data_IF_328666594324
#
_entry.id   IF_328666594324
#
_cell.length_a   1.000
_cell.length_b   1.000
_cell.length_c   1.000
_cell.angle_alpha   90.00
_cell.angle_beta   90.00
_cell.angle_gamma   90.00
#
_symmetry.space_group_name_H-M   'P 1'
#
loop_
_entity.id
_entity.type
_entity.pdbx_description
1 polymer ?
#
# COMPACT_ATOMS: atom_id res chain seq x y z
N UNK A 1 50.11 -25.29 -23.57
CA UNK A 1 49.06 -25.36 -22.58
C UNK A 1 49.02 -24.02 -21.86
N UNK A 2 50.19 -22.98 -21.95
CA UNK A 2 50.04 -21.47 -20.97
C UNK A 2 48.81 -20.38 -21.92
N UNK A 3 49.13 -21.17 -23.41
CA UNK A 3 47.98 -20.38 -24.02
C UNK A 3 46.93 -20.52 -24.13
N UNK A 4 46.47 -21.86 -23.97
CA UNK A 4 44.81 -22.31 -23.63
C UNK A 4 44.19 -21.83 -22.80
N UNK A 5 44.88 -21.67 -21.32
CA UNK A 5 44.68 -21.69 -20.20
C UNK A 5 44.65 -19.76 -19.52
N UNK A 6 45.08 -18.88 -20.60
CA UNK A 6 44.89 -17.84 -20.73
C UNK A 6 43.97 -17.34 -21.61
N UNK A 7 44.10 -18.04 -22.61
CA UNK A 7 42.90 -17.68 -23.58
C UNK A 7 40.99 -18.47 -22.93
N UNK A 8 41.45 -18.85 -21.99
CA UNK A 8 39.94 -19.70 -20.81
C UNK A 8 39.94 -18.51 -20.32
N UNK A 9 41.11 -18.02 -19.14
CA UNK A 9 40.87 -16.65 -18.17
C UNK A 9 40.38 -15.79 -19.07
N UNK A 10 40.48 -15.07 -19.99
CA UNK A 10 40.50 -14.10 -20.55
C UNK A 10 38.60 -14.10 -20.90
N UNK A 11 38.16 -15.19 -21.14
CA UNK A 11 36.64 -15.70 -21.26
C UNK A 11 36.39 -15.49 -20.41
N UNK A 12 36.48 -16.47 -19.13
CA UNK A 12 35.49 -16.05 -17.76
C UNK A 12 35.86 -14.71 -17.19
N UNK A 13 36.79 -13.71 -17.20
CA UNK A 13 37.06 -12.44 -16.75
C UNK A 13 35.68 -11.78 -17.88
N UNK A 14 35.54 -11.84 -19.02
CA UNK A 14 34.36 -11.70 -19.83
C UNK A 14 33.19 -11.50 -19.07
N UNK A 15 33.20 -13.12 -18.88
CA UNK A 15 32.10 -13.68 -18.17
C UNK A 15 31.48 -13.07 -17.25
N UNK A 16 32.31 -12.71 -16.03
CA UNK A 16 32.14 -11.77 -15.11
C UNK A 16 32.08 -10.42 -15.36
N UNK A 17 32.81 -9.81 -16.14
CA UNK A 17 32.32 -8.31 -16.52
C UNK A 17 30.91 -8.30 -17.20
N UNK A 18 30.43 -9.41 -17.75
CA UNK A 18 28.80 -9.20 -18.83
C UNK A 18 28.38 -9.48 -17.65
N UNK A 19 27.94 -10.69 -16.47
CA UNK A 19 27.08 -10.59 -15.51
C UNK A 19 27.15 -9.69 -14.41
N UNK A 20 28.39 -9.07 -14.00
CA UNK A 20 28.33 -7.47 -12.94
C UNK A 20 27.19 -6.45 -13.90
N UNK A 21 27.76 -6.18 -15.45
CA UNK A 21 27.10 -5.52 -16.01
C UNK A 21 25.71 -5.66 -15.68
N UNK A 22 25.45 -6.87 -16.24
CA UNK A 22 23.68 -7.14 -16.16
C UNK A 22 23.02 -6.93 -14.75
N UNK A 23 23.89 -6.85 -13.36
CA UNK A 23 23.19 -6.80 -12.31
C UNK A 23 22.93 -5.21 -11.93
N UNK A 24 23.99 -4.58 -12.84
CA UNK A 24 23.83 -2.92 -12.95
C UNK A 24 23.08 -2.31 -13.30
N UNK A 25 23.10 -2.84 -14.61
CA UNK A 25 21.70 -2.11 -15.66
C UNK A 25 20.57 -2.52 -15.49
N UNK A 26 20.49 -3.83 -14.74
CA UNK A 26 18.69 -3.95 -13.95
C UNK A 26 19.10 -3.47 -13.03
N UNK A 27 19.85 -2.84 -11.90
CA UNK A 27 19.24 -2.15 -10.75
C UNK A 27 19.43 -0.85 -11.35
N UNK A 28 19.46 -0.47 -12.62
CA UNK A 28 19.51 1.09 -12.93
C UNK A 28 18.23 1.17 -13.70
N UNK A 29 17.90 0.35 -14.40
CA UNK A 29 16.25 0.45 -15.39
C UNK A 29 15.38 -0.18 -13.89
N UNK A 30 15.70 -1.00 -13.00
CA UNK A 30 14.57 -1.12 -12.11
C UNK A 30 14.04 -0.02 -11.05
N UNK A 31 15.07 0.99 -11.42
CA UNK A 31 15.43 1.90 -9.77
C UNK A 31 15.21 1.42 -8.63
N UNK A 32 16.33 0.17 -8.33
CA UNK A 32 16.17 -0.25 -7.06
C UNK A 32 17.45 0.20 -6.56
N UNK A 33 16.59 1.18 -5.87
CA UNK A 33 17.50 2.25 -4.85
C UNK A 33 17.34 1.54 -2.84
N UNK A 34 18.55 1.24 -2.54
CA UNK A 34 18.41 0.64 -1.28
C UNK A 34 17.46 1.75 -0.17
N UNK A 35 16.73 1.11 0.73
CA UNK A 35 15.77 2.37 1.22
C UNK A 35 16.54 2.52 2.13
N UNK A 36 16.55 4.51 2.07
CA UNK A 36 17.34 4.87 2.98
C UNK A 36 16.38 6.32 3.36
N UNK A 37 15.98 6.60 4.19
CA UNK A 37 14.97 7.37 4.92
C UNK A 37 13.45 7.51 4.91
N UNK A 38 12.95 6.47 4.39
CA UNK A 38 11.51 7.05 4.10
C UNK A 38 10.75 5.71 4.58
N UNK A 39 10.81 5.09 5.40
CA UNK A 39 10.41 3.61 5.84
C UNK A 39 10.09 2.51 4.58
N UNK A 40 9.91 1.26 4.58
CA UNK A 40 10.01 0.20 3.86
C UNK A 40 8.68 0.38 3.30
N UNK A 41 8.50 -0.22 2.15
CA UNK A 41 7.18 -0.13 1.36
C UNK A 41 6.25 -1.01 2.20
N UNK A 42 6.63 -1.97 2.83
CA UNK A 42 5.49 -2.70 3.94
C UNK A 42 5.30 -1.78 5.17
N UNK A 43 5.91 -0.69 5.55
CA UNK A 43 5.48 0.08 6.62
C UNK A 43 4.57 0.93 6.28
N UNK A 44 5.01 1.43 4.91
CA UNK A 44 3.49 2.26 4.14
C UNK A 44 2.52 1.84 4.11
N UNK A 45 2.38 0.30 3.13
CA UNK A 45 1.27 -0.60 3.65
C UNK A 45 0.70 -0.47 5.00
N UNK A 46 0.98 -0.91 5.81
CA UNK A 46 0.38 -1.27 6.88
C UNK A 46 -0.14 0.51 7.56
N UNK A 47 0.29 1.57 7.53
CA UNK A 47 -0.11 2.90 7.52
C UNK A 47 -1.34 3.22 6.75
N UNK A 48 -0.72 3.18 5.72
CA UNK A 48 -2.20 3.13 4.61
C UNK A 48 -3.39 2.26 5.18
N UNK A 49 -3.44 1.04 5.10
CA UNK A 49 -4.45 0.26 6.30
C UNK A 49 -5.06 0.26 6.96
N UNK A 50 -4.30 0.67 7.98
CA UNK A 50 -4.60 1.45 9.46
C UNK A 50 -6.13 2.66 8.77
N UNK A 51 -5.36 3.73 7.96
CA UNK A 51 -5.73 4.96 7.67
C UNK A 51 -7.23 4.12 7.10
N UNK A 52 -7.25 3.45 6.17
CA UNK A 52 -8.28 3.06 5.35
C UNK A 52 -9.46 2.64 6.46
N UNK A 53 -9.01 1.36 7.36
CA UNK A 53 -10.06 0.88 8.79
C UNK A 53 -10.63 1.87 9.44
N UNK A 54 -9.37 3.23 9.99
CA UNK A 54 -10.33 4.55 10.24
C UNK A 54 -11.60 5.47 9.33
N UNK A 55 -11.12 5.61 8.04
CA UNK A 55 -11.78 5.96 7.62
C UNK A 55 -13.13 5.68 7.06
N UNK A 56 -13.03 3.72 6.81
CA UNK A 56 -14.05 3.04 6.84
C UNK A 56 -15.29 3.28 8.23
N UNK A 57 -14.29 3.40 9.43
CA UNK A 57 -15.53 3.53 10.13
C UNK A 57 -15.83 4.78 10.87
N UNK A 58 -15.36 5.73 10.16
CA UNK A 58 -15.61 6.85 9.84
C UNK A 58 -17.16 7.26 8.86
N UNK A 59 -16.47 6.62 7.67
CA UNK A 59 -17.84 6.57 7.07
C UNK A 59 -19.17 5.89 7.38
N UNK A 60 -19.22 4.49 7.98
CA UNK A 60 -20.16 3.89 8.60
C UNK A 60 -21.17 4.61 9.41
N UNK A 61 -20.22 5.38 10.53
CA UNK A 61 -20.55 6.49 11.77
C UNK A 61 -21.30 7.48 11.06
N UNK A 62 -21.20 8.28 10.03
CA UNK A 62 -21.91 8.93 9.20
C UNK A 62 -23.44 8.35 8.16
N UNK A 63 -22.97 7.39 7.74
CA UNK A 63 -23.73 6.60 7.29
C UNK A 63 -25.04 6.32 8.51
N UNK A 64 -24.78 5.47 9.32
CA UNK A 64 -25.63 6.18 10.33
C UNK A 64 -26.33 7.00 10.96
N UNK A 65 -25.61 7.82 11.49
CA UNK A 65 -26.56 9.53 11.52
C UNK A 65 -27.10 9.97 10.82
N UNK A 66 -26.57 9.35 9.34
CA UNK A 66 -27.63 9.63 8.28
C UNK A 66 -29.06 9.18 8.55
N UNK A 67 -28.77 7.72 8.52
CA UNK A 67 -29.99 6.67 8.53
C UNK A 67 -30.95 6.64 9.72
N UNK A 68 -30.49 7.88 10.54
CA UNK A 68 -31.11 7.92 11.90
C UNK A 68 -31.23 9.42 12.02
N UNK A 69 -31.32 10.14 10.91
CA UNK A 69 -32.02 11.57 10.88
C UNK A 69 -32.83 10.88 9.45
N UNK A 70 -32.95 10.43 8.81
CA UNK A 70 -34.16 9.87 7.43
C UNK A 70 -35.02 9.35 8.65
N UNK A 71 -34.63 8.38 9.32
CA UNK A 71 -36.08 7.85 10.39
C UNK A 71 -36.49 8.94 11.69
N UNK A 72 -35.87 9.99 11.43
CA UNK A 72 -36.38 11.11 13.02
C UNK A 72 -37.78 11.85 12.39
N UNK A 73 -37.94 11.65 10.93
CA UNK A 73 -39.17 12.38 10.49
C UNK A 73 -39.17 14.19 10.77
N UNK A 74 -40.35 14.50 10.61
CA UNK A 74 -40.23 16.06 10.58
C UNK A 74 -40.91 16.49 11.43
N UNK A 75 -41.53 15.47 12.81
CA UNK A 75 -41.91 16.12 13.80
C UNK A 75 -41.23 16.77 15.08
N UNK A 76 -42.02 17.45 16.08
CA UNK A 76 -40.79 17.95 17.02
C UNK A 76 -40.06 17.27 17.49
N UNK A 77 -40.65 15.51 17.82
CA UNK A 77 -40.40 14.76 18.63
C UNK A 77 -38.69 14.03 17.59
N UNK A 78 -38.53 14.91 15.91
CA UNK A 78 -38.36 13.88 15.02
C UNK A 78 -37.23 15.30 15.56
N UNK A 79 -37.37 16.39 15.13
CA UNK A 79 -36.12 17.63 15.61
C UNK A 79 -35.46 17.78 16.77
N UNK A 80 -35.82 16.96 18.03
CA UNK A 80 -35.26 16.56 19.29
C UNK A 80 -33.92 15.68 18.48
N UNK A 81 -34.46 14.97 18.09
CA UNK A 81 -33.66 13.66 17.71
C UNK A 81 -32.37 13.90 16.83
N UNK A 82 -32.64 15.02 15.75
CA UNK A 82 -31.89 15.94 14.64
C UNK A 82 -31.12 16.83 14.87
N UNK A 83 -31.34 17.90 16.74
CA UNK A 83 -30.71 18.56 17.29
C UNK A 83 -29.53 17.68 18.49
N UNK A 84 -29.78 16.39 18.36
CA UNK A 84 -28.91 16.00 19.41
C UNK A 84 -27.77 14.95 18.40
N UNK A 85 -28.61 14.73 17.44
CA UNK A 85 -27.45 14.18 15.86
C UNK A 85 -26.32 15.36 15.47
N UNK A 86 -26.72 16.64 15.13
CA UNK A 86 -26.14 17.84 14.87
C UNK A 86 -25.77 18.97 15.53
N UNK A 87 -26.00 18.53 16.93
CA UNK A 87 -26.06 19.96 17.47
C UNK A 87 -26.84 21.07 17.34
N UNK A 88 -27.77 20.95 16.74
CA UNK A 88 -28.41 22.06 16.17
C UNK A 88 -29.54 23.13 16.94
N UNK A 89 -28.90 24.17 17.40
CA UNK A 89 -29.35 25.59 18.31
C UNK A 89 -31.06 25.51 17.63
N UNK A 90 -30.98 25.93 15.74
CA UNK A 90 -32.06 25.96 15.31
C UNK A 90 -33.25 25.33 15.19
N UNK A 91 -33.07 23.92 15.32
CA UNK A 91 -33.85 22.38 15.53
C UNK A 91 -34.79 22.47 16.66
N UNK A 92 -33.99 22.85 18.03
CA UNK A 92 -34.08 22.98 19.11
C UNK A 92 -34.98 23.98 19.77
N UNK A 93 -34.50 25.50 18.97
CA UNK A 93 -35.27 26.58 19.11
C UNK A 93 -36.73 26.36 18.52
N UNK A 94 -36.62 25.75 17.12
CA UNK A 94 -38.36 25.31 16.90
C UNK A 94 -39.29 24.26 17.08
N UNK A 95 -38.72 23.16 17.84
CA UNK A 95 -39.24 22.66 18.91
C UNK A 95 -39.46 23.87 19.65
N UNK A 96 -38.96 24.23 20.35
CA UNK A 96 -39.35 25.25 22.16
C UNK A 96 -41.10 25.80 21.52
N UNK A 97 -40.40 26.85 19.74
CA UNK A 97 -41.29 27.64 19.86
C UNK A 97 -42.67 26.59 19.84
N UNK A 98 -43.48 25.28 18.65
CA UNK A 98 -44.11 24.55 18.26
C UNK A 98 -44.60 24.02 19.49
N UNK A 99 -43.42 23.77 21.00
CA UNK A 99 -44.37 23.34 22.25
C UNK A 99 -45.26 24.71 22.82
N UNK A 100 -44.66 25.87 22.97
CA UNK A 100 -45.34 26.65 23.52
C UNK A 100 -46.64 27.08 22.78
N UNK A 101 -46.42 26.97 21.69
CA UNK A 101 -47.99 27.64 20.65
C UNK A 101 -48.88 25.95 21.04
N UNK A 102 -48.48 24.94 20.98
CA UNK A 102 -49.04 24.10 21.11
C UNK A 102 -49.72 23.78 22.54
N UNK A 103 -49.42 24.41 23.68
CA UNK A 103 -49.53 24.55 25.00
C UNK A 103 -50.40 25.40 24.95
N UNK A 104 -50.08 26.81 24.29
CA UNK A 104 -51.22 28.22 24.06
C UNK A 104 -52.81 27.38 23.55
N UNK A 105 -52.80 26.82 22.13
CA UNK A 105 -53.68 26.24 21.82
C UNK A 105 -54.58 25.34 22.45
N UNK A 106 -53.96 24.39 23.41
CA UNK A 106 -54.74 23.19 24.57
C UNK A 106 -55.45 23.92 25.37
N UNK A 107 -54.32 25.35 25.63
CA UNK A 107 -55.41 26.18 26.49
C UNK A 107 -56.22 26.81 26.38
N UNK A 108 -56.80 27.52 25.20
CA UNK A 108 -57.55 28.53 24.75
C UNK A 108 -58.56 27.32 24.08
N UNK A 109 -58.33 26.33 23.67
CA UNK A 109 -59.42 25.00 23.14
C UNK A 109 -59.90 24.83 24.56
N UNK A 110 -59.51 24.77 25.09
CA UNK A 110 -60.57 24.64 26.47
C UNK A 110 -60.85 25.61 26.99
N UNK A 111 -60.64 27.06 26.92
CA UNK A 111 -61.23 27.93 27.38
C UNK A 111 -62.57 28.51 26.77
N UNK A 112 -62.77 28.67 25.37
CA UNK A 112 -63.08 29.07 24.67
C UNK A 112 -63.89 28.62 23.02
N UNK A 113 -63.61 27.52 23.77
CA UNK A 113 -63.95 26.14 22.54
C UNK A 113 -63.41 26.54 20.76
N UNK A 114 -63.88 25.41 19.91
CA UNK A 114 -62.79 25.19 19.13
C UNK A 114 -63.18 26.62 17.54
N UNK A 115 -64.22 27.10 18.17
CA UNK A 115 -64.31 28.24 17.18
C UNK A 115 -63.99 29.45 16.94
N UNK A 116 -63.42 29.85 18.01
CA UNK A 116 -62.87 31.03 18.77
C UNK A 116 -62.14 31.75 17.61
N UNK A 117 -61.76 32.89 17.18
CA UNK A 117 -60.84 33.29 16.22
C UNK A 117 -59.44 33.73 16.14
N UNK A 118 -59.14 33.66 17.97
CA UNK A 118 -57.67 33.38 18.39
C UNK A 118 -56.80 31.78 17.73
N UNK A 119 -57.94 30.82 18.57
CA UNK A 119 -57.16 29.56 17.52
C UNK A 119 -57.14 29.15 16.26
N UNK A 120 -57.79 29.82 15.31
CA UNK A 120 -57.36 30.05 14.04
C UNK A 120 -56.38 30.57 13.92
N UNK A 121 -56.26 31.44 14.38
CA UNK A 121 -54.57 32.66 14.06
C UNK A 121 -53.40 31.41 14.88
N UNK A 122 -53.57 30.57 15.77
CA UNK A 122 -52.81 29.83 16.46
C UNK A 122 -52.53 28.70 15.45
N UNK A 123 -53.44 28.02 15.13
CA UNK A 123 -53.42 26.74 14.39
C UNK A 123 -52.44 27.20 12.90
N UNK A 124 -52.89 28.57 12.18
CA UNK A 124 -52.36 29.37 10.91
C UNK A 124 -50.58 29.05 11.66
N UNK A 125 -50.41 29.74 12.60
CA UNK A 125 -48.96 30.00 12.99
C UNK A 125 -47.89 28.61 13.77
N UNK A 126 -48.98 27.59 13.87
CA UNK A 126 -48.68 26.49 13.89
C UNK A 126 -48.16 25.56 12.77
N UNK A 127 -48.65 26.07 11.67
CA UNK A 127 -48.70 25.08 10.13
C UNK A 127 -47.44 26.09 9.65
N UNK A 128 -47.15 27.30 10.27
CA UNK A 128 -45.81 28.22 9.92
C UNK A 128 -44.73 27.16 10.67
N UNK A 129 -45.00 27.12 11.87
CA UNK A 129 -43.62 26.51 12.44
C UNK A 129 -43.72 25.20 11.70
N UNK A 130 -44.61 24.19 11.23
CA UNK A 130 -44.54 22.94 11.25
C UNK A 130 -43.89 22.88 10.04
N UNK A 131 -44.13 24.17 9.20
CA UNK A 131 -43.31 24.11 7.59
C UNK A 131 -41.80 24.37 7.67
N UNK A 132 -41.27 25.45 8.53
CA UNK A 132 -40.41 25.75 9.01
C UNK A 132 -39.27 24.38 9.25
N UNK A 133 -40.29 23.93 10.39
CA UNK A 133 -39.08 22.61 11.04
C UNK A 133 -39.18 21.50 9.83
N UNK A 134 -39.57 21.68 8.96
CA UNK A 134 -39.99 20.24 7.68
C UNK A 134 -39.17 20.89 6.92
N UNK A 135 -38.84 22.07 6.80
CA UNK A 135 -37.85 22.83 6.12
C UNK A 135 -35.87 23.10 6.68
N UNK A 136 -35.55 22.69 7.86
CA UNK A 136 -34.88 22.29 8.83
C UNK A 136 -34.39 21.11 9.12
N UNK A 137 -35.42 19.82 8.83
CA UNK A 137 -35.01 18.56 8.97
C UNK A 137 -34.70 18.71 7.57
N UNK A 138 -35.04 19.23 6.48
CA UNK A 138 -34.98 19.00 4.95
C UNK A 138 -33.40 19.26 5.11
N UNK A 139 -32.75 20.52 5.46
CA UNK A 139 -31.36 20.86 6.05
C UNK A 139 -30.51 20.25 6.83
N UNK A 140 -30.72 19.80 7.72
CA UNK A 140 -30.23 18.41 8.40
C UNK A 140 -29.84 17.75 7.57
N UNK A 141 -30.43 16.87 7.33
CA UNK A 141 -30.07 15.41 5.83
C UNK A 141 -29.54 15.76 5.29
N UNK A 142 -30.05 16.93 4.26
CA UNK A 142 -28.37 17.07 3.49
C UNK A 142 -27.81 17.42 3.96
N UNK A 143 -26.94 18.01 4.97
CA UNK A 143 -25.96 18.14 5.57
C UNK A 143 -25.06 16.83 6.06
N UNK A 144 -25.84 16.16 6.41
CA UNK A 144 -25.14 14.70 7.18
C UNK A 144 -25.40 13.79 5.78
N UNK A 145 -25.88 13.89 4.46
CA UNK A 145 -25.77 13.07 3.82
C UNK A 145 -24.66 13.86 3.16
N UNK A 146 -24.11 14.96 2.68
CA UNK A 146 -22.74 15.60 2.30
C UNK A 146 -21.79 15.00 3.21
N UNK A 147 -21.55 14.85 4.14
CA UNK A 147 -20.59 14.41 5.29
C UNK A 147 -20.54 13.09 4.90
N UNK A 148 -21.46 12.11 4.71
CA UNK A 148 -21.00 10.75 4.60
C UNK A 148 -21.05 10.64 3.18
N UNK A 149 -21.14 11.25 2.24
CA UNK A 149 -20.72 10.81 0.90
C UNK A 149 -19.27 11.22 0.77
N UNK A 150 -18.99 12.61 1.43
CA UNK A 150 -17.23 12.58 1.83
C UNK A 150 -16.48 11.53 2.60
N UNK A 151 -17.25 10.94 3.37
CA UNK A 151 -16.23 10.05 4.29
C UNK A 151 -16.62 9.02 3.58
N UNK A 152 -17.33 8.63 2.57
CA UNK A 152 -17.07 7.42 1.53
C UNK A 152 -16.39 7.70 0.52
N UNK A 153 -16.24 9.35 0.30
CA UNK A 153 -15.42 9.39 -1.17
C UNK A 153 -13.39 9.17 -0.34
N UNK A 154 -13.02 9.58 0.60
CA UNK A 154 -12.35 9.55 1.17
C UNK A 154 -11.95 8.32 1.52
N UNK A 155 -12.57 6.87 1.69
CA UNK A 155 -12.44 5.16 1.95
C UNK A 155 -12.16 5.40 0.68
N UNK A 156 -12.74 5.62 0.09
CA UNK A 156 -12.22 5.07 -1.34
C UNK A 156 -10.93 5.98 -2.69
N UNK A 157 -10.55 7.34 -1.50
CA UNK A 157 -9.26 7.27 -2.17
C UNK A 157 -8.26 6.43 -1.40
N UNK A 158 -8.37 6.34 -0.13
CA UNK A 158 -7.33 5.44 0.64
C UNK A 158 -7.09 3.71 0.06
N UNK A 159 -8.39 3.67 -0.18
CA UNK A 159 -8.78 2.04 -1.04
C UNK A 159 -7.83 2.28 -2.16
N UNK A 160 -7.78 3.19 -3.41
CA UNK A 160 -7.15 3.11 -4.37
C UNK A 160 -5.48 3.58 -3.83
N UNK A 161 -5.58 4.41 -3.28
CA UNK A 161 -3.63 4.14 -2.98
C UNK A 161 -3.27 3.34 -2.47
N UNK A 162 -3.83 1.67 -1.70
CA UNK A 162 -3.48 1.18 -1.06
C UNK A 162 -3.18 -0.15 -1.92
N UNK A 163 -4.11 -0.08 -3.10
CA UNK A 163 -3.92 -1.08 -4.36
C UNK A 163 -2.62 -0.35 -5.00
N UNK A 164 -2.76 0.53 -5.57
CA UNK A 164 -1.28 1.31 -6.03
C UNK A 164 -0.36 0.66 -5.54
N UNK A 165 -0.03 0.94 -4.19
CA UNK A 165 1.08 0.84 -3.40
C UNK A 165 1.14 -0.77 -3.32
N UNK A 166 0.06 -1.48 -3.55
CA UNK A 166 0.28 -3.49 -3.53
C UNK A 166 0.87 -3.79 -4.88
N UNK A 167 0.21 -3.13 -5.76
CA UNK A 167 0.74 -3.30 -7.26
C UNK A 167 2.28 -3.02 -7.05
N UNK A 168 3.07 -1.66 -6.74
CA UNK A 168 4.00 -1.30 -6.71
C UNK A 168 4.75 -2.34 -5.61
N UNK A 169 4.70 -2.40 -4.72
CA UNK A 169 4.86 -3.70 -3.68
C UNK A 169 5.70 -5.09 -4.33
N UNK A 170 4.61 -5.81 -5.28
CA UNK A 170 4.64 -7.09 -5.90
C UNK A 170 5.59 -6.89 -6.74
N UNK A 171 5.69 -5.91 -7.94
CA UNK A 171 5.91 -4.95 -8.83
C UNK A 171 7.68 -5.21 -8.18
N UNK A 172 8.13 -4.60 -7.15
CA UNK A 172 9.40 -4.49 -6.15
C UNK A 172 9.87 -5.49 -5.81
N UNK A 173 8.87 -6.94 -5.20
CA UNK A 173 9.40 -7.87 -4.71
C UNK A 173 9.79 -9.17 -5.64
N UNK A 174 9.36 -8.77 -7.40
CA UNK A 174 9.78 -9.44 -8.43
C UNK A 174 11.27 -9.01 -8.72
N UNK A 175 11.38 -8.18 -9.02
CA UNK A 175 12.43 -7.35 -9.28
C UNK A 175 13.67 -7.61 -8.45
N UNK A 176 13.58 -7.66 -7.02
CA UNK A 176 14.41 -8.42 -5.84
C UNK A 176 14.37 -9.49 -5.87
N UNK A 177 13.79 -10.61 -6.42
CA UNK A 177 13.94 -11.75 -6.82
C UNK A 177 15.13 -11.89 -8.13
N UNK A 178 14.47 -11.25 -8.78
CA UNK A 178 15.11 -10.61 -10.48
C UNK A 178 16.65 -10.42 -9.90
N UNK A 179 16.83 -9.52 -9.57
CA UNK A 179 18.52 -9.03 -8.92
C UNK A 179 19.20 -10.11 -8.36
N UNK A 180 18.25 -10.64 -7.07
CA UNK A 180 19.55 -11.94 -6.71
C UNK A 180 19.97 -13.17 -7.29
N UNK A 181 19.10 -13.39 -8.35
CA UNK A 181 19.62 -14.64 -9.16
C UNK A 181 20.67 -14.09 -10.51
N UNK A 182 20.05 -12.89 -10.54
CA UNK A 182 21.85 -11.76 -11.14
C UNK A 182 23.23 -11.96 -10.53
N UNK A 183 22.92 -11.56 -9.13
CA UNK A 183 23.74 -11.44 -8.17
C UNK A 183 24.48 -12.75 -7.85
N UNK A 184 23.50 -14.24 -8.00
CA UNK A 184 24.04 -14.92 -7.62
C UNK A 184 25.05 -15.49 -8.90
N UNK A 185 24.09 -15.58 -10.66
CA UNK A 185 25.08 -15.90 -11.17
C UNK A 185 26.41 -14.75 -11.73
N UNK A 186 26.27 -13.72 -11.06
CA UNK A 186 27.68 -13.36 -11.28
C UNK A 186 28.58 -12.94 -9.77
N UNK A 187 28.31 -13.85 -8.97
CA UNK A 187 29.16 -14.65 -7.62
C UNK A 187 29.68 -15.55 -8.14
N UNK A 188 28.80 -16.89 -9.07
CA UNK A 188 29.16 -17.57 -9.51
C UNK A 188 30.22 -17.57 -10.63
N UNK A 189 30.21 -16.85 -11.58
CA UNK A 189 31.20 -16.20 -12.43
C UNK A 189 32.33 -16.15 -11.96
N UNK A 190 32.12 -15.96 -10.55
CA UNK A 190 33.43 -14.69 -9.69
C UNK A 190 34.56 -15.93 -9.40
N UNK A 191 33.50 -16.65 -8.49
CA UNK A 191 33.77 -18.15 -8.12
C UNK A 191 34.57 -18.97 -9.37
N UNK A 192 34.28 -19.21 -10.35
CA UNK A 192 34.82 -19.93 -11.41
C UNK A 192 36.46 -19.43 -12.03
N UNK A 193 35.98 -18.02 -12.06
CA UNK A 193 37.22 -17.63 -12.49
C UNK A 193 38.40 -16.99 -11.15
N UNK A 194 37.68 -17.44 -9.69
CA UNK A 194 38.82 -17.53 -8.86
C UNK A 194 39.24 -18.49 -8.90
N UNK A 195 38.94 -19.16 -9.05
CA UNK A 195 39.36 -21.19 -8.89
C UNK A 195 40.53 -21.72 -9.66
N UNK A 196 39.83 -20.73 -11.14
CA UNK A 196 40.84 -20.74 -12.46
C UNK A 196 42.22 -20.27 -12.62
N UNK A 197 42.23 -18.99 -11.88
CA UNK A 197 43.46 -18.38 -11.56
C UNK A 197 44.03 -18.54 -10.38
N UNK A 198 43.48 -19.62 -9.17
CA UNK A 198 44.14 -20.15 -8.20
C UNK A 198 45.00 -21.38 -8.64
N UNK A 199 44.39 -22.13 -10.13
CA UNK A 199 44.71 -23.05 -10.45
C UNK A 199 46.30 -22.88 -11.56
N UNK A 200 45.57 -22.37 -12.23
CA UNK A 200 47.00 -21.69 -13.39
C UNK A 200 48.27 -20.59 -12.33
N UNK A 201 47.88 -20.34 -11.46
CA UNK A 201 49.02 -20.12 -10.00
C UNK A 201 50.03 -21.16 -9.94
N UNK A 202 49.23 -22.12 -9.19
CA UNK A 202 49.63 -23.46 -8.72
C UNK A 202 50.41 -24.36 -10.02
N UNK A 203 49.98 -24.09 -10.90
CA UNK A 203 50.42 -24.76 -12.07
C UNK A 203 52.00 -24.43 -12.46
N UNK A 204 51.67 -22.94 -12.56
CA UNK A 204 53.19 -22.19 -12.88
C UNK A 204 54.00 -22.00 -11.75
N UNK A 205 53.87 -22.75 -10.80
CA UNK A 205 54.79 -22.85 -9.74
C UNK A 205 55.56 -24.46 -9.71
N UNK A 206 54.84 -25.42 -10.81
CA UNK A 206 54.74 -26.30 -10.23
C UNK A 206 56.10 -26.67 -11.92
N UNK A 207 56.00 -25.77 -12.71
CA UNK A 207 57.07 -25.67 -14.01
C UNK A 207 58.29 -25.11 -13.68
N UNK A 208 58.60 -24.19 -12.42
CA UNK A 208 59.58 -24.26 -12.06
C UNK A 208 60.48 -25.28 -11.11
N UNK A 209 59.75 -26.34 -10.93
CA UNK A 209 60.26 -27.53 -10.01
C UNK A 209 60.36 -29.40 -10.79
N UNK A 210 59.80 -28.41 -12.48
CA UNK A 210 60.04 -29.63 -13.25
C UNK A 210 61.50 -29.76 -13.48
N UNK A 211 62.65 -29.95 -13.06
CA UNK A 211 63.63 -30.85 -13.27
C UNK A 211 63.66 -32.23 -14.13
N UNK A 212 63.39 -32.23 -15.00
CA UNK A 212 64.00 -33.64 -16.23
C UNK A 212 64.78 -34.54 -15.57
N UNK A 213 64.04 -35.84 -15.07
CA UNK A 213 65.35 -36.07 -13.90
C UNK A 213 65.71 -37.50 -15.12
N UNK A 214 65.07 -37.59 -16.68
CA UNK A 214 65.73 -38.13 -17.32
C UNK A 214 67.00 -38.48 -17.57
N UNK A 215 67.77 -39.33 -16.96
CA UNK A 215 69.16 -39.52 -16.99
C UNK A 215 69.08 -40.96 -17.79
N UNK A 216 70.16 -40.39 -19.25
CA UNK A 216 70.02 -41.86 -19.76
C UNK A 216 71.16 -42.60 -18.86
N UNK A 217 70.88 -43.40 -18.55
CA UNK A 217 71.56 -44.33 -17.83
C UNK A 217 72.85 -45.59 -18.50
N UNK A 218 72.63 -45.24 -19.50
CA UNK A 218 73.32 -45.98 -20.56
C UNK A 218 73.16 -46.63 -21.97
N UNK A 219 73.60 -46.16 -22.98
CA UNK A 219 73.44 -47.02 -24.29
C UNK A 219 73.19 -48.47 -24.31
N UNK A 220 72.62 -48.69 -24.98
CA UNK A 220 72.12 -50.64 -25.31
C UNK A 220 74.01 -51.10 -25.49
N UNK A 221 74.26 -51.85 -25.01
CA UNK A 221 75.29 -52.82 -25.12
C UNK A 221 75.03 -53.83 -25.91
N UNK A 222 75.95 -53.69 -26.98
CA UNK A 222 75.85 -55.46 -28.41
C UNK A 222 76.06 -56.26 -27.47
N UNK A 223 75.27 -57.41 -27.96
CA UNK A 223 75.13 -59.03 -27.07
C UNK A 223 76.92 -59.46 -27.64
N UNK A 224 77.54 -59.84 -26.62
CA UNK A 224 78.49 -60.65 -26.85
C UNK A 224 78.65 -61.74 -27.34
N UNK A 225 77.47 -62.42 -28.07
CA UNK A 225 77.09 -63.54 -28.73
C UNK A 225 75.88 -63.24 -29.14
N UNK A 226 76.21 -63.96 -30.41
CA UNK A 226 74.66 -64.05 -31.93
C UNK A 226 73.34 -64.35 -30.67
N UNK A 227 72.55 -63.54 -30.58
CA UNK A 227 71.26 -63.99 -30.14
C UNK A 227 70.11 -65.10 -31.25
N UNK A 228 70.74 -65.31 -32.11
CA UNK A 228 69.85 -66.09 -33.11
C UNK A 228 71.47 -66.65 -34.46
N UNK A 229 71.48 -67.92 -34.78
CA UNK A 229 72.21 -67.88 -35.87
C UNK A 229 72.79 -67.09 -37.00
#
# INVERSE_FOLDING_TARGET
>A
VNSLLNDRIKGLQKDVSDAERAVEDFKSQHRIVDPTDGGTLQSQLDQLTTQLIAAQGDADKAKDRYNQALAAGTSAAGLAKLSEILSSNAAANLRDDYNQRATELANLETMYGPRHPAIGRLRSELDRINRLMAGEAMRIRQQLKANYDLAVQNAGKLQDKLEALRQQSQDSSLAQVQLRQLDSKAQAARTVLDDFLKRAQETSQLQGVQTSEARTIGAAAPPLQPTWP
#
